data_IF_458030548348
#
_entry.id   IF_458030548348
#
_cell.length_a   1.000
_cell.length_b   1.000
_cell.length_c   1.000
_cell.angle_alpha   90.00
_cell.angle_beta   90.00
_cell.angle_gamma   90.00
#
_symmetry.space_group_name_H-M   'P 1'
#
loop_
_entity.id
_entity.type
_entity.pdbx_description
1 polymer ?
#
# COMPACT_ATOMS: atom_id res chain seq x y z
N UNK A 1 -1.28 -24.53 -14.15
CA UNK A 1 -1.44 -25.36 -13.03
C UNK A 1 -0.78 -26.45 -13.45
N UNK A 2 0.00 -27.44 -12.71
CA UNK A 2 0.26 -28.69 -12.71
C UNK A 2 -0.27 -29.38 -11.16
N UNK A 3 -0.95 -30.58 -11.83
CA UNK A 3 -2.02 -31.01 -10.62
C UNK A 3 -0.94 -31.96 -10.07
N UNK A 4 -0.09 -32.11 -8.64
CA UNK A 4 0.97 -33.36 -8.45
C UNK A 4 0.23 -34.27 -7.72
N UNK A 5 -1.22 -34.41 -7.94
CA UNK A 5 -1.96 -35.53 -7.40
C UNK A 5 -2.08 -36.74 -8.24
N UNK A 6 -1.89 -38.02 -8.13
CA UNK A 6 -2.60 -39.39 -8.96
C UNK A 6 -3.30 -39.85 -8.39
N UNK A 7 -4.84 -38.99 -9.22
CA UNK A 7 -6.62 -39.56 -8.83
C UNK A 7 -6.52 -41.19 -9.38
N UNK A 8 -6.70 -42.11 -8.79
CA UNK A 8 -6.40 -43.50 -9.46
C UNK A 8 -8.58 -43.47 -9.37
N UNK A 9 -9.04 -43.56 -10.87
CA UNK A 9 -10.01 -43.67 -10.97
C UNK A 9 -10.65 -45.05 -10.83
N UNK A 10 -12.12 -45.52 -10.23
CA UNK A 10 -12.17 -46.52 -10.47
C UNK A 10 -13.57 -46.89 -11.80
N UNK A 11 -13.47 -47.79 -12.43
CA UNK A 11 -14.74 -47.74 -13.40
C UNK A 11 -15.74 -48.24 -12.92
N UNK A 12 -16.92 -47.47 -13.68
CA UNK A 12 -18.64 -46.87 -13.22
C UNK A 12 -18.80 -45.97 -12.13
N UNK A 13 -17.78 -45.26 -11.86
CA UNK A 13 -17.70 -44.47 -10.71
C UNK A 13 -17.61 -42.91 -11.10
N UNK A 14 -18.62 -42.29 -10.92
CA UNK A 14 -18.67 -40.56 -11.54
C UNK A 14 -17.54 -39.82 -10.22
N UNK A 15 -16.48 -39.13 -10.26
CA UNK A 15 -16.48 -38.14 -9.64
C UNK A 15 -16.37 -36.59 -9.67
N UNK A 16 -16.35 -36.25 -8.43
CA UNK A 16 -16.61 -34.33 -8.48
C UNK A 16 -15.20 -34.42 -7.98
N UNK A 17 -14.07 -33.57 -9.05
CA UNK A 17 -12.64 -32.89 -8.50
C UNK A 17 -13.10 -31.51 -8.35
N UNK A 18 -13.16 -31.09 -7.12
CA UNK A 18 -12.97 -29.40 -6.39
C UNK A 18 -11.77 -29.26 -6.38
N UNK A 19 -11.21 -28.58 -7.34
CA UNK A 19 -9.87 -27.70 -7.34
C UNK A 19 -10.19 -26.07 -6.94
N UNK A 20 -9.02 -25.73 -5.84
CA UNK A 20 -9.28 -24.48 -5.33
C UNK A 20 -8.03 -24.01 -5.56
N UNK A 21 -8.21 -23.14 -6.66
CA UNK A 21 -7.27 -22.05 -7.33
C UNK A 21 -6.57 -21.06 -6.08
N UNK A 22 -5.32 -21.02 -6.23
CA UNK A 22 -5.21 -19.67 -5.54
C UNK A 22 -4.11 -18.63 -6.02
N UNK A 23 -4.18 -17.61 -6.29
CA UNK A 23 -3.20 -17.16 -7.07
C UNK A 23 -2.03 -17.19 -6.29
N UNK A 24 -0.87 -16.93 -7.33
CA UNK A 24 0.31 -16.59 -7.05
C UNK A 24 0.69 -15.70 -7.07
N UNK A 25 1.24 -14.87 -6.26
CA UNK A 25 2.28 -13.40 -5.92
C UNK A 25 3.05 -13.61 -6.46
N UNK A 26 3.88 -12.41 -6.38
CA UNK A 26 5.36 -11.92 -6.71
C UNK A 26 5.60 -11.52 -5.48
N UNK A 27 6.86 -11.85 -5.17
CA UNK A 27 7.50 -10.93 -4.38
C UNK A 27 8.89 -10.29 -4.37
N UNK A 28 9.18 -9.28 -4.00
CA UNK A 28 10.35 -8.70 -3.74
C UNK A 28 11.39 -9.15 -2.99
N UNK A 29 12.33 -9.78 -2.73
CA UNK A 29 13.70 -10.82 -1.71
C UNK A 29 14.19 -9.86 -1.51
N UNK A 30 14.96 -10.37 -0.07
CA UNK A 30 15.98 -9.37 0.35
C UNK A 30 17.55 -9.31 -0.46
N UNK A 31 17.45 -10.31 -1.28
CA UNK A 31 18.74 -9.47 -2.29
C UNK A 31 17.92 -8.65 -3.66
N UNK A 32 16.93 -8.31 -3.78
CA UNK A 32 16.66 -7.52 -4.46
C UNK A 32 15.95 -8.26 -5.73
N UNK A 33 15.95 -9.82 -5.85
CA UNK A 33 15.21 -10.41 -6.73
C UNK A 33 13.62 -10.51 -6.63
N UNK A 34 13.26 -11.07 -7.54
CA UNK A 34 11.86 -11.03 -7.61
C UNK A 34 11.47 -13.03 -7.75
N UNK A 35 10.48 -13.08 -7.33
CA UNK A 35 10.17 -14.27 -7.16
C UNK A 35 8.94 -15.20 -6.41
N UNK A 36 7.56 -16.22 -7.03
CA UNK A 36 6.48 -16.96 -6.62
C UNK A 36 7.10 -17.44 -4.66
N UNK A 37 5.87 -17.41 -4.56
CA UNK A 37 6.00 -17.97 -3.27
C UNK A 37 6.05 -19.59 -2.85
N UNK A 38 5.67 -20.29 -4.11
CA UNK A 38 6.03 -21.61 -4.71
C UNK A 38 6.83 -21.80 -4.79
N UNK A 39 8.05 -20.91 -5.36
CA UNK A 39 9.35 -21.34 -5.73
C UNK A 39 10.33 -21.63 -4.17
N UNK A 40 9.78 -22.64 -3.87
CA UNK A 40 9.79 -23.74 -2.86
C UNK A 40 11.02 -23.28 -1.46
N UNK A 41 11.27 -22.45 -1.93
CA UNK A 41 12.54 -22.04 -0.68
C UNK A 41 13.01 -20.17 -1.21
N UNK A 42 12.32 -19.82 -1.79
CA UNK A 42 12.96 -18.55 -2.36
C UNK A 42 14.63 -18.42 -2.26
N UNK A 43 14.54 -18.98 -3.43
CA UNK A 43 16.38 -19.42 -3.82
C UNK A 43 16.83 -20.17 -3.02
N UNK A 44 16.61 -21.23 -2.59
CA UNK A 44 17.31 -22.49 -1.37
C UNK A 44 16.80 -22.31 -0.01
N UNK A 45 16.30 -21.20 0.59
CA UNK A 45 15.91 -20.68 1.63
C UNK A 45 16.76 -19.75 1.92
N UNK A 46 17.74 -18.86 1.12
CA UNK A 46 18.64 -17.80 1.43
C UNK A 46 17.83 -16.31 1.23
N UNK A 47 16.86 -15.97 0.53
CA UNK A 47 16.16 -14.83 -0.24
C UNK A 47 14.70 -14.97 1.45
N UNK A 48 14.97 -13.91 2.17
CA UNK A 48 13.19 -13.83 2.44
C UNK A 48 12.44 -12.45 1.99
N UNK A 49 10.98 -12.85 1.28
CA UNK A 49 10.47 -11.82 1.23
C UNK A 49 10.05 -10.68 2.01
N UNK A 50 10.34 -9.56 1.05
CA UNK A 50 10.30 -7.88 1.75
C UNK A 50 9.31 -7.60 2.15
N UNK A 51 8.57 -7.39 0.66
CA UNK A 51 7.18 -6.75 0.29
C UNK A 51 6.51 -7.58 -1.14
N UNK A 52 5.63 -7.18 -1.00
CA UNK A 52 4.22 -7.73 -2.10
C UNK A 52 4.32 -7.04 -3.72
N UNK A 53 4.77 -7.69 -4.37
CA UNK A 53 5.37 -6.42 -6.03
C UNK A 53 3.41 -6.26 -6.59
N UNK A 54 3.33 -5.35 -6.78
CA UNK A 54 2.60 -4.48 -7.31
C UNK A 54 2.35 -4.41 -8.44
N UNK A 55 3.28 -4.38 -8.83
CA UNK A 55 3.55 -3.75 -10.89
C UNK A 55 5.01 -4.14 -10.83
N UNK A 56 5.44 -5.03 -11.83
CA UNK A 56 6.92 -5.09 -12.00
C UNK A 56 7.32 -4.28 -13.37
N UNK A 57 6.94 -3.86 -13.82
CA UNK A 57 7.27 -2.96 -15.24
C UNK A 57 7.48 -1.18 -14.21
N UNK A 58 6.53 -1.13 -13.31
CA UNK A 58 7.21 0.72 -13.15
C UNK A 58 7.97 0.18 -11.74
N UNK A 59 8.42 -1.27 -11.08
CA UNK A 59 9.31 -1.58 -9.72
C UNK A 59 8.55 -1.11 -8.44
N UNK A 60 7.47 -1.47 -8.08
CA UNK A 60 6.40 -0.97 -7.36
C UNK A 60 6.37 -2.13 -6.34
N UNK A 61 6.71 -1.84 -5.16
CA UNK A 61 6.11 -2.99 -4.39
C UNK A 61 5.51 -2.58 -2.83
N UNK A 62 4.98 -3.19 -2.22
CA UNK A 62 4.51 -3.16 -0.96
C UNK A 62 4.58 -3.93 -0.02
N UNK A 63 5.26 -3.27 1.56
CA UNK A 63 5.74 -3.62 2.51
C UNK A 63 5.13 -4.96 2.84
N UNK A 64 5.83 -5.72 3.81
CA UNK A 64 4.91 -7.40 3.85
C UNK A 64 4.16 -6.80 5.74
N UNK A 65 4.55 -5.71 6.51
CA UNK A 65 3.94 -5.48 7.95
C UNK A 65 3.86 -3.97 7.76
N UNK A 66 3.40 -3.15 8.77
CA UNK A 66 3.19 -2.35 8.94
C UNK A 66 4.02 -0.89 9.50
N UNK A 67 4.66 0.08 9.03
CA UNK A 67 5.71 0.59 9.14
C UNK A 67 5.39 1.11 10.61
N UNK A 68 4.96 1.31 11.53
CA UNK A 68 4.79 1.46 12.42
C UNK A 68 4.10 -0.40 13.46
N UNK A 69 4.65 -0.19 14.85
CA UNK A 69 4.10 -1.09 15.41
C UNK A 69 2.90 -0.50 16.34
N UNK A 70 2.56 1.00 15.92
CA UNK A 70 0.94 1.29 16.44
C UNK A 70 0.62 2.42 15.63
N UNK A 71 -0.93 2.96 15.96
CA UNK A 71 -1.29 3.61 14.74
C UNK A 71 -0.56 5.27 14.85
N UNK A 72 -0.38 6.08 14.26
CA UNK A 72 0.49 7.62 13.82
C UNK A 72 -0.43 8.81 13.28
N UNK A 73 -0.32 9.51 14.29
CA UNK A 73 -0.72 10.90 13.31
C UNK A 73 -0.03 11.27 11.93
N UNK A 74 -0.39 11.75 10.82
CA UNK A 74 0.10 11.79 9.55
C UNK A 74 1.32 12.67 9.97
N UNK A 75 1.19 13.49 10.63
CA UNK A 75 2.05 15.15 11.02
C UNK A 75 1.63 15.22 12.37
N UNK A 76 3.04 15.67 13.09
CA UNK A 76 2.84 16.68 14.41
C UNK A 76 1.57 17.65 14.22
N UNK A 77 1.25 17.87 15.33
CA UNK A 77 -0.12 19.33 15.58
C UNK A 77 0.43 20.57 14.77
N UNK A 78 1.65 20.94 15.02
CA UNK A 78 2.60 21.84 14.62
C UNK A 78 1.85 21.98 13.13
N UNK A 79 2.00 21.14 12.60
CA UNK A 79 1.80 21.03 11.04
C UNK A 79 0.83 20.89 10.35
N UNK A 80 -0.42 20.43 11.32
CA UNK A 80 -1.53 20.16 10.83
C UNK A 80 -2.06 21.05 10.19
N UNK A 81 -2.00 22.13 10.58
CA UNK A 81 -2.86 23.78 9.61
C UNK A 81 -2.13 24.36 8.44
N UNK A 82 -1.00 23.51 8.65
CA UNK A 82 0.12 24.22 7.35
C UNK A 82 -0.15 23.27 6.33
N UNK A 83 -0.65 24.00 5.53
CA UNK A 83 -0.74 22.86 4.06
C UNK A 83 0.30 22.33 3.31
N UNK A 84 0.64 21.03 3.63
CA UNK A 84 1.40 20.57 3.01
C UNK A 84 1.04 20.91 1.09
N UNK A 85 2.34 20.66 0.79
CA UNK A 85 2.06 21.33 -1.03
C UNK A 85 1.10 20.20 -1.68
N UNK A 86 -0.42 20.53 -1.78
CA UNK A 86 -1.20 19.28 -2.30
C UNK A 86 -1.77 19.19 -3.12
N UNK A 87 -1.47 19.42 -4.22
CA UNK A 87 -1.74 18.73 -5.32
C UNK A 87 -3.27 18.01 -5.11
N UNK A 88 -4.33 19.00 -4.76
CA UNK A 88 -5.38 18.38 -5.25
C UNK A 88 -6.22 18.52 -3.91
N UNK A 89 -5.94 20.22 -3.57
CA UNK A 89 -6.99 20.91 -2.77
C UNK A 89 -8.45 20.80 -3.39
N UNK A 90 -9.23 20.06 -2.59
CA UNK A 90 -10.85 20.38 -3.26
C UNK A 90 -11.27 21.96 -3.44
N UNK A 91 -11.12 22.39 -4.86
CA UNK A 91 -11.45 23.52 -4.86
C UNK A 91 -12.93 23.54 -4.52
N UNK A 92 -13.66 24.24 -3.41
CA UNK A 92 -15.50 24.35 -3.10
C UNK A 92 -15.75 23.64 -4.43
N UNK A 93 -16.58 22.38 -3.83
CA UNK A 93 -17.61 21.88 -4.16
C UNK A 93 -17.72 20.24 -4.16
N UNK A 94 -16.89 19.63 -3.91
CA UNK A 94 -16.77 18.07 -3.58
C UNK A 94 -15.50 18.14 -3.02
N UNK A 95 -15.66 17.08 -1.73
CA UNK A 95 -14.73 16.65 -1.10
C UNK A 95 -13.60 15.55 -1.72
N UNK A 96 -14.23 14.72 -2.58
CA UNK A 96 -13.77 14.08 -3.47
C UNK A 96 -13.39 14.61 -5.08
N UNK A 97 -13.24 15.33 -5.12
CA UNK A 97 -12.88 16.45 -6.48
C UNK A 97 -11.59 16.19 -6.22
N UNK A 98 -10.83 16.13 -5.34
CA UNK A 98 -9.90 16.43 -4.25
C UNK A 98 -8.78 15.41 -4.16
N UNK A 99 -9.75 14.67 -3.68
CA UNK A 99 -8.93 13.09 -4.12
C UNK A 99 -8.82 12.45 -5.29
N UNK A 100 -9.79 13.28 -6.49
CA UNK A 100 -9.38 12.64 -7.71
C UNK A 100 -8.07 13.49 -8.18
N UNK A 101 -7.90 14.60 -7.84
CA UNK A 101 -6.63 15.52 -8.10
C UNK A 101 -5.90 14.80 -7.55
N UNK A 102 -5.76 14.30 -6.40
CA UNK A 102 -4.23 13.71 -5.42
C UNK A 102 -4.38 12.27 -5.92
N UNK A 103 -4.94 11.92 -7.16
CA UNK A 103 -5.13 10.29 -7.25
C UNK A 103 -3.93 10.30 -8.46
N UNK A 104 -3.56 11.33 -9.78
CA UNK A 104 -2.64 11.68 -10.36
C UNK A 104 -0.98 11.38 -9.59
N UNK A 105 -0.84 11.92 -8.35
CA UNK A 105 0.50 12.15 -7.72
C UNK A 105 0.94 10.68 -7.15
N UNK A 106 2.68 10.71 -7.11
CA UNK A 106 2.74 9.52 -6.68
C UNK A 106 3.63 9.81 -5.42
N UNK A 107 3.69 8.67 -4.53
CA UNK A 107 3.19 9.11 -2.82
C UNK A 107 5.33 9.16 -2.77
N UNK A 108 5.84 8.54 -3.33
CA UNK A 108 7.42 8.52 -3.49
C UNK A 108 8.12 10.11 -3.57
N UNK A 109 6.88 10.85 -4.63
CA UNK A 109 7.54 12.57 -4.72
C UNK A 109 7.14 13.25 -3.39
N UNK A 110 5.97 13.17 -3.02
CA UNK A 110 5.41 13.07 -1.81
C UNK A 110 5.90 13.26 -0.48
N UNK A 111 6.82 12.13 -0.32
CA UNK A 111 7.63 11.38 0.59
C UNK A 111 9.14 11.87 0.80
N UNK A 112 9.87 11.80 -0.71
CA UNK A 112 10.88 12.49 -1.09
C UNK A 112 11.34 13.61 -1.80
N UNK A 113 10.32 14.49 -2.15
CA UNK A 113 10.68 15.92 -2.70
C UNK A 113 10.30 17.15 -2.10
N UNK A 114 10.99 17.58 -1.43
CA UNK A 114 11.16 19.08 -0.63
C UNK A 114 10.09 20.12 -1.18
N UNK A 115 9.84 19.78 -2.37
CA UNK A 115 8.64 20.98 -3.67
C UNK A 115 7.57 21.06 -3.04
N UNK A 116 7.16 19.21 -2.42
CA UNK A 116 5.88 19.23 -1.99
C UNK A 116 5.21 19.42 -0.66
N UNK A 117 6.28 19.99 -0.24
CA UNK A 117 6.00 20.94 1.29
C UNK A 117 5.80 22.55 1.11
N UNK A 118 5.05 22.92 1.78
CA UNK A 118 5.10 24.50 1.65
C UNK A 118 5.98 25.09 2.27
N UNK A 119 6.08 26.40 2.05
CA UNK A 119 7.24 27.61 2.16
C UNK A 119 6.96 27.30 4.25
N UNK A 120 6.24 27.55 4.42
CA UNK A 120 5.60 27.65 6.07
C UNK A 120 6.33 26.36 6.80
N UNK A 121 6.51 25.68 6.67
CA UNK A 121 7.50 24.37 7.00
C UNK A 121 8.94 24.63 6.65
N UNK A 122 9.91 25.61 7.88
CA UNK A 122 10.53 26.18 7.50
C UNK A 122 12.07 24.72 8.18
N UNK A 123 11.36 23.94 8.74
CA UNK A 123 13.19 22.60 9.10
C UNK A 123 13.09 21.43 7.74
N UNK A 124 13.50 20.55 7.86
CA UNK A 124 13.35 19.48 7.08
C UNK A 124 12.09 19.35 6.11
N UNK A 125 12.78 19.98 5.07
CA UNK A 125 10.73 20.04 4.23
C UNK A 125 10.86 18.35 3.67
N UNK A 126 11.94 17.73 3.70
CA UNK A 126 11.59 16.13 2.91
C UNK A 126 11.03 15.68 3.92
N UNK A 127 9.79 15.09 3.96
CA UNK A 127 8.87 14.60 4.73
C UNK A 127 9.47 12.99 5.08
N UNK A 128 9.76 12.44 4.20
CA UNK A 128 10.37 11.20 4.66
C UNK A 128 11.66 11.45 5.96
N UNK A 129 12.25 12.66 5.47
CA UNK A 129 13.51 12.50 6.72
C UNK A 129 13.01 13.36 7.95
N UNK A 130 11.85 13.90 7.86
CA UNK A 130 11.22 14.72 9.11
C UNK A 130 10.50 14.09 9.97
N UNK A 131 10.89 13.83 10.82
CA UNK A 131 10.08 12.66 12.37
C UNK A 131 8.60 13.16 12.28
N UNK A 132 8.35 15.15 12.24
CA UNK A 132 7.17 15.48 12.32
C UNK A 132 6.27 14.93 11.32
N UNK A 133 6.62 14.43 10.27
CA UNK A 133 5.81 14.56 9.98
C UNK A 133 5.61 12.22 9.93
N UNK A 134 4.83 12.23 10.67
CA UNK A 134 5.44 11.05 11.48
C UNK A 134 5.08 9.86 10.62
N UNK A 135 4.22 9.89 9.73
CA UNK A 135 3.18 8.63 8.84
C UNK A 135 4.35 8.88 7.98
N UNK A 136 5.21 9.69 7.32
CA UNK A 136 6.07 10.13 6.14
C UNK A 136 7.50 9.44 6.60
N UNK A 137 7.77 9.90 7.71
CA UNK A 137 9.23 9.26 8.43
C UNK A 137 9.07 7.83 8.65
N UNK A 138 8.02 7.46 9.24
CA UNK A 138 7.86 5.61 9.75
C UNK A 138 7.84 5.07 8.27
N UNK A 139 6.99 5.16 6.86
CA UNK A 139 6.77 4.84 5.89
C UNK A 139 8.58 4.46 5.33
N UNK A 140 9.32 6.46 5.19
CA UNK A 140 10.50 6.07 4.56
C UNK A 140 11.98 5.59 5.50
N UNK A 141 11.41 4.80 6.43
CA UNK A 141 12.44 4.52 7.34
C UNK A 141 11.95 2.78 8.03
N UNK A 142 11.50 2.21 7.10
CA UNK A 142 10.50 1.11 7.18
C UNK A 142 11.70 0.08 6.73
N UNK A 143 11.79 -0.65 7.86
CA UNK A 143 12.64 -1.89 7.98
C UNK A 143 11.99 -3.52 7.89
N UNK A 144 12.36 -3.98 7.16
CA UNK A 144 11.65 -5.44 6.48
C UNK A 144 11.78 -5.93 7.76
N UNK A 145 12.96 -6.18 9.06
CA UNK A 145 13.30 -7.10 9.73
C UNK A 145 14.76 -8.21 8.97
N UNK A 146 15.21 -7.76 8.24
CA UNK A 146 16.35 -8.56 7.44
C UNK A 146 16.89 -7.52 6.60
N UNK A 147 18.20 -7.48 6.60
CA UNK A 147 19.35 -7.20 5.38
C UNK A 147 18.72 -7.16 4.32
N UNK A 148 19.31 -5.74 3.65
CA UNK A 148 18.71 -5.91 2.09
C UNK A 148 20.29 -5.84 1.17
N UNK A 149 20.36 -6.62 0.49
CA UNK A 149 21.68 -6.99 -0.32
C UNK A 149 21.85 -6.71 -1.49
N UNK A 150 20.10 -5.85 -2.12
CA UNK A 150 19.70 -6.11 -3.63
C UNK A 150 20.28 -4.60 -4.08
N UNK A 151 20.41 -4.83 -4.84
CA UNK A 151 21.12 -2.86 -5.68
C UNK A 151 19.81 -2.98 -6.73
N UNK A 152 19.49 -1.75 -6.83
CA UNK A 152 19.87 -0.12 -6.28
C UNK A 152 19.32 -0.17 -4.50
N UNK A 153 19.87 0.49 -4.02
CA UNK A 153 19.01 0.46 -2.24
C UNK A 153 17.80 0.99 -2.56
N UNK A 154 16.91 0.52 -1.87
CA UNK A 154 15.05 0.22 -1.44
C UNK A 154 15.00 1.65 -0.85
N UNK A 155 14.19 2.12 -1.62
CA UNK A 155 13.54 3.91 -1.20
C UNK A 155 12.34 3.40 -1.30
N UNK A 156 11.45 3.58 0.21
CA UNK A 156 10.25 3.42 0.75
C UNK A 156 10.13 4.42 0.91
N UNK A 157 8.54 5.00 1.00
CA UNK A 157 7.94 5.97 0.57
C UNK A 157 6.44 5.56 1.84
N UNK A 158 5.59 6.83 1.85
CA UNK A 158 4.14 6.68 1.81
C UNK A 158 3.51 6.80 0.55
N UNK A 159 2.55 5.74 0.48
CA UNK A 159 2.18 5.41 -0.51
C UNK A 159 0.66 6.46 -0.78
N UNK A 160 0.50 7.36 -1.73
CA UNK A 160 -0.37 7.99 -2.11
C UNK A 160 -1.92 7.13 -2.56
N UNK A 161 -2.97 8.32 -2.74
CA UNK A 161 -4.59 7.30 -2.54
C UNK A 161 -4.60 6.65 -4.18
N UNK A 162 -3.12 7.43 -5.23
CA UNK A 162 -3.23 6.51 -6.58
C UNK A 162 -2.70 5.26 -6.31
N UNK A 163 -1.28 5.04 -5.57
CA UNK A 163 -0.64 3.61 -5.39
C UNK A 163 -1.54 2.45 -4.62
N UNK A 164 -2.18 3.45 -3.78
CA UNK A 164 -3.37 2.07 -3.00
C UNK A 164 -4.36 1.70 -4.32
N UNK A 165 -4.66 2.26 -5.12
CA UNK A 165 -5.37 1.76 -6.74
C UNK A 165 -4.78 0.45 -7.04
N UNK A 166 -3.48 0.42 -6.86
CA UNK A 166 -2.69 -0.21 -7.52
C UNK A 166 -3.07 -1.84 -6.93
N UNK A 167 -2.73 -1.71 -4.98
CA UNK A 167 -3.15 -2.73 -4.68
C UNK A 167 -4.45 -3.42 -4.95
N UNK A 168 -5.45 -2.73 -4.93
CA UNK A 168 -6.47 -3.13 -5.15
C UNK A 168 -7.04 -3.71 -6.59
N UNK A 169 -6.37 -3.19 -7.20
CA UNK A 169 -6.66 -3.47 -9.05
C UNK A 169 -5.92 -4.95 -8.84
N UNK A 170 -4.72 -5.05 -8.50
CA UNK A 170 -3.24 -5.87 -9.01
C UNK A 170 -3.64 -7.14 -7.89
N UNK A 171 -3.87 -7.10 -6.60
CA UNK A 171 -3.37 -7.94 -5.24
C UNK A 171 -5.29 -8.72 -5.38
N UNK A 172 -6.35 -7.45 -5.80
CA UNK A 172 -7.51 -8.17 -5.39
C UNK A 172 -8.54 -8.13 -6.52
N UNK A 173 -8.27 -7.98 -7.35
CA UNK A 173 -8.16 -8.40 -8.98
C UNK A 173 -9.62 -7.14 -9.34
N UNK A 174 -9.66 -6.34 -8.12
CA UNK A 174 -10.83 -5.38 -8.39
C UNK A 174 -10.66 -4.43 -9.44
N UNK A 175 -12.18 -3.89 -9.84
CA UNK A 175 -12.61 -2.97 -10.27
C UNK A 175 -12.50 -1.49 -9.76
N UNK A 176 -12.18 -0.16 -10.16
CA UNK A 176 -12.48 1.05 -9.56
C UNK A 176 -13.55 1.70 -9.89
N UNK A 177 -14.20 1.87 -9.46
CA UNK A 177 -15.42 2.25 -9.91
C UNK A 177 -15.87 3.74 -8.59
N UNK A 178 -16.34 4.87 -9.92
CA UNK A 178 -16.82 5.87 -9.03
C UNK A 178 -17.93 5.95 -8.58
N UNK A 179 -18.74 6.54 -7.54
CA UNK A 179 -20.06 6.38 -7.38
C UNK A 179 -20.23 7.76 -7.42
N UNK A 180 -21.08 8.23 -7.63
CA UNK A 180 -21.40 9.35 -7.69
C UNK A 180 -21.06 10.95 -7.39
N UNK A 181 -20.77 11.80 -7.51
CA UNK A 181 -20.40 13.52 -6.91
C UNK A 181 -20.84 12.90 -5.33
N UNK A 182 -20.52 13.24 -4.45
CA UNK A 182 -20.51 12.85 -3.15
C UNK A 182 -20.62 11.71 -2.24
N UNK A 183 -20.49 10.88 -2.95
CA UNK A 183 -20.81 9.28 -1.84
C UNK A 183 -19.76 8.53 -1.87
N UNK A 184 -18.30 9.37 -2.35
CA UNK A 184 -17.12 8.68 -2.11
C UNK A 184 -16.54 7.36 -3.03
N UNK A 185 -15.36 7.14 -3.05
CA UNK A 185 -14.80 6.46 -3.95
C UNK A 185 -14.85 5.02 -3.46
N UNK A 186 -15.71 3.82 -3.87
CA UNK A 186 -15.31 2.78 -3.79
C UNK A 186 -14.30 1.96 -4.78
N UNK A 187 -13.73 0.59 -4.35
CA UNK A 187 -13.21 0.02 -5.20
C UNK A 187 -13.77 -1.80 -4.79
N UNK A 188 -13.66 -2.28 -5.70
CA UNK A 188 -14.86 -3.57 -5.34
C UNK A 188 -13.65 -4.33 -5.63
N UNK A 189 -12.98 -4.99 -4.29
CA UNK A 189 -11.90 -5.81 -4.96
C UNK A 189 -12.30 -7.04 -3.65
N UNK A 190 -11.59 -8.31 -4.47
CA UNK A 190 -11.65 -8.86 -3.24
C UNK A 190 -10.44 -9.47 -2.01
N UNK A 191 -10.78 -8.98 -1.40
CA UNK A 191 -10.16 -8.44 -0.06
C UNK A 191 -9.43 -9.85 0.46
N UNK A 192 -9.96 -11.00 0.36
CA UNK A 192 -9.34 -12.18 0.74
C UNK A 192 -8.37 -12.64 -0.10
N UNK A 193 -8.56 -12.43 -1.01
CA UNK A 193 -7.17 -12.15 -2.15
C UNK A 193 -5.94 -11.70 -1.94
N UNK A 194 -6.50 -9.90 -1.42
CA UNK A 194 -5.07 -8.99 -1.32
C UNK A 194 -4.38 -9.49 0.17
N UNK A 195 -5.40 -10.11 1.01
CA UNK A 195 -5.15 -10.77 2.37
C UNK A 195 -4.44 -11.85 2.20
N UNK A 196 -4.41 -12.62 1.27
CA UNK A 196 -3.80 -14.14 1.04
C UNK A 196 -2.52 -13.52 0.78
N UNK A 197 -1.82 -12.49 0.16
CA UNK A 197 -0.92 -11.87 -0.92
C UNK A 197 0.42 -12.08 0.32
N UNK A 198 -0.13 -11.43 1.38
CA UNK A 198 0.47 -11.23 2.82
C UNK A 198 1.04 -12.16 3.64
N UNK A 199 -0.59 -12.98 4.11
CA UNK A 199 -0.39 -14.14 4.81
C UNK A 199 0.69 -15.20 4.70
N UNK A 200 0.34 -15.88 3.53
CA UNK A 200 1.01 -16.46 3.04
C UNK A 200 2.69 -16.48 2.80
N UNK A 201 2.93 -15.45 3.21
CA UNK A 201 4.83 -15.18 3.86
C UNK A 201 4.64 -14.21 4.84
N UNK A 202 4.16 -14.91 5.95
CA UNK A 202 3.70 -14.18 6.73
C UNK A 202 3.29 -12.86 7.46
N UNK A 203 2.85 -12.14 6.64
CA UNK A 203 3.11 -10.51 6.35
C UNK A 203 1.80 -10.14 7.26
N UNK A 204 1.75 -9.09 8.06
CA UNK A 204 0.78 -8.87 8.41
C UNK A 204 -0.21 -8.13 7.78
N UNK A 205 -1.56 -8.97 8.05
CA UNK A 205 -3.09 -8.75 7.00
C UNK A 205 -3.50 -7.34 6.76
N UNK A 206 -3.54 -7.04 5.50
CA UNK A 206 -3.71 -5.55 4.70
C UNK A 206 -5.00 -5.07 5.30
N UNK A 207 -6.05 -5.64 5.07
CA UNK A 207 -7.21 -5.03 4.98
C UNK A 207 -7.70 -4.28 6.84
N UNK A 208 -7.22 -3.37 6.57
CA UNK A 208 -7.61 -2.08 7.77
C UNK A 208 -7.47 -0.64 7.20
N UNK A 209 -7.24 0.23 8.16
CA UNK A 209 -7.48 1.50 7.69
C UNK A 209 -5.90 2.19 7.54
N UNK A 210 -5.73 2.75 6.87
CA UNK A 210 -4.18 3.49 6.12
C UNK A 210 -3.65 4.39 5.69
N UNK A 211 -3.16 5.68 6.49
CA UNK A 211 -2.69 6.73 6.08
C UNK A 211 -2.21 6.64 4.26
N UNK A 212 -2.59 7.81 3.70
CA UNK A 212 -2.00 8.67 2.24
C UNK A 212 -1.18 9.60 2.52
N UNK A 213 -0.04 9.90 1.71
CA UNK A 213 0.44 10.81 1.04
C UNK A 213 -0.41 12.00 0.63
N UNK A 214 -1.75 11.60 0.52
CA UNK A 214 -2.29 12.69 -0.33
C UNK A 214 -3.18 13.55 0.86
N UNK A 215 -2.90 14.85 0.66
CA UNK A 215 -3.65 15.54 1.66
C UNK A 215 -5.03 16.22 1.07
N UNK A 216 -6.05 16.25 1.81
CA UNK A 216 -7.21 16.74 1.34
C UNK A 216 -7.46 18.35 2.27
N UNK A 217 -7.19 19.17 1.57
CA UNK A 217 -7.33 20.44 2.33
C UNK A 217 -5.95 20.56 3.12
N UNK A 218 -6.03 21.83 3.98
CA UNK A 218 -4.94 21.96 5.00
C UNK A 218 -5.26 21.46 6.44
N UNK A 219 -5.97 20.55 6.65
CA UNK A 219 -6.25 20.21 8.20
C UNK A 219 -6.91 18.33 7.90
N UNK A 220 -6.84 17.91 6.82
CA UNK A 220 -7.24 16.76 7.06
C UNK A 220 -6.08 15.87 5.70
N UNK A 221 -5.92 14.40 5.73
CA UNK A 221 -5.15 13.48 4.62
C UNK A 221 -6.55 12.40 4.67
N UNK A 222 -6.30 11.67 3.49
CA UNK A 222 -6.79 10.85 3.05
C UNK A 222 -6.26 10.11 3.55
N UNK A 223 -7.32 9.00 3.75
CA UNK A 223 -7.08 7.63 4.23
C UNK A 223 -8.02 6.64 3.69
N UNK A 224 -7.34 5.33 3.40
CA UNK A 224 -7.64 3.98 2.49
C UNK A 224 -8.73 3.00 3.62
N UNK A 225 -9.79 2.60 4.06
CA UNK A 225 -10.64 2.45 4.53
C UNK A 225 -10.77 1.42 4.38
N UNK A 226 -10.36 -0.21 4.27
CA UNK A 226 -10.78 -1.47 3.94
C UNK A 226 -11.81 -2.18 5.07
N UNK A 227 -12.63 -2.51 4.47
CA UNK A 227 -13.80 -3.56 5.06
C UNK A 227 -13.70 -4.94 4.74
N UNK A 228 -15.03 -5.65 4.94
CA UNK A 228 -14.51 -7.06 4.01
C UNK A 228 -14.89 -7.30 2.65
N UNK A 229 -15.80 -6.35 2.35
CA UNK A 229 -16.14 -6.62 0.92
C UNK A 229 -15.62 -4.89 -0.01
N UNK A 230 -15.80 -4.11 0.44
CA UNK A 230 -15.09 -2.79 -0.27
C UNK A 230 -13.87 -2.01 0.51
N UNK A 231 -13.33 -1.61 -0.28
CA UNK A 231 -12.30 -0.62 -0.08
C UNK A 231 -12.74 1.29 -0.12
N UNK A 232 -12.87 1.84 0.60
CA UNK A 232 -13.24 3.26 0.31
C UNK A 232 -12.06 4.00 0.73
N UNK A 233 -12.21 5.43 0.38
CA UNK A 233 -11.34 6.26 0.27
C UNK A 233 -12.00 7.38 1.45
N UNK A 234 -11.60 7.65 2.15
CA UNK A 234 -11.83 8.86 3.78
C UNK A 234 -11.08 9.81 3.52
N UNK A 235 -11.50 10.50 4.66
CA UNK A 235 -10.05 11.50 4.66
C UNK A 235 -10.59 11.77 6.38
N UNK A 236 -9.47 12.20 7.34
CA UNK A 236 -9.51 12.31 8.57
C UNK A 236 -8.10 13.54 9.18
N UNK A 237 -8.30 14.58 9.88
CA UNK A 237 -7.21 15.38 10.79
C UNK A 237 -5.85 14.74 10.87
N UNK A 238 -5.23 15.29 10.36
CA UNK A 238 -3.88 15.06 10.48
C UNK A 238 -2.86 14.82 11.49
N UNK A 239 -3.78 15.03 12.71
CA UNK A 239 -2.50 14.82 14.01
C UNK A 239 -3.47 13.97 14.85
N UNK A 240 -4.20 13.11 14.79
CA UNK A 240 -5.30 12.25 15.33
C UNK A 240 -4.37 10.74 15.02
N UNK A 241 -3.80 10.46 16.11
CA UNK A 241 -3.45 8.98 15.55
C UNK A 241 -4.55 7.71 14.99
N UNK A 242 -5.26 7.43 13.95
CA UNK A 242 -6.20 6.39 14.36
C UNK A 242 -5.75 5.57 12.81
N UNK A 243 -4.65 6.43 12.53
CA UNK A 243 -4.39 4.55 11.25
C UNK A 243 -3.04 4.40 11.45
N UNK A 244 -2.76 3.50 10.71
CA UNK A 244 -1.74 2.44 10.22
C UNK A 244 -0.70 3.37 9.00
N UNK A 245 0.03 2.81 9.30
CA UNK A 245 1.25 3.58 8.27
C UNK A 245 1.87 2.16 7.28
N UNK A 246 1.56 1.84 5.97
CA UNK A 246 2.05 0.42 5.25
C UNK A 246 3.13 1.40 4.41
N UNK A 247 4.64 0.91 4.37
CA UNK A 247 5.23 1.35 3.68
C UNK A 247 4.87 0.99 1.82
N UNK A 248 5.67 1.83 1.17
CA UNK A 248 5.42 1.38 -0.47
C UNK A 248 6.67 1.71 -0.55
N UNK A 249 7.60 0.47 -1.33
CA UNK A 249 8.42 0.62 -2.14
C UNK A 249 8.77 0.56 -3.82
N UNK A 250 9.91 1.75 -4.02
CA UNK A 250 10.84 1.54 -5.71
C UNK A 250 11.88 0.71 -5.57
N UNK A 251 12.03 -0.17 -6.35
CA UNK A 251 13.10 -1.27 -6.57
C UNK A 251 13.36 -1.94 -7.51
#
# INVERSE_FOLDING_TARGET
AQLNATLIMQADKSYLVKIKLKPNYTYLMSDGSTGFFRETTFGGGTKTPIAVVLNKYSHIAVALNNASPLQTPWCDSKYSSIGTNTYGTASSGSQYDGLYGSLMKRGIDETWDASYTTSAVTDEKIKGKNPDFTTFYAAANYNPGVSYTGSPALQWYLPSSSDYKEVLSNLGFGTFQIFAPGVGVRCESYNELIRSAFTQVSGVSFPTAYWTSSAVGNYAAAVVVANQTSIAWDHEVKYIPHFWTRAFVKY
#
